data_IF_790708304633
#
_entry.id   IF_790708304633
#
_cell.length_a   1.000
_cell.length_b   1.000
_cell.length_c   1.000
_cell.angle_alpha   90.00
_cell.angle_beta   90.00
_cell.angle_gamma   90.00
#
_symmetry.space_group_name_H-M   'P 1'
#
loop_
_entity.id
_entity.type
_entity.pdbx_description
1 polymer ?
#
# COMPACT_ATOMS: atom_id res chain seq x y z
N UNK A 1 -5.72 6.06 22.28
CA UNK A 1 -6.41 6.48 21.33
C UNK A 1 -6.12 7.12 20.03
N UNK A 2 -6.20 8.15 20.18
CA UNK A 2 -5.49 9.32 19.81
C UNK A 2 -4.00 9.24 19.23
N UNK A 3 -3.44 9.27 20.42
CA UNK A 3 -1.70 8.99 19.94
C UNK A 3 -1.28 7.94 18.85
N UNK A 4 -2.20 6.60 19.10
CA UNK A 4 -2.23 5.42 18.34
C UNK A 4 -2.90 6.06 16.87
N UNK A 5 -3.70 6.42 16.88
CA UNK A 5 -4.48 6.91 15.18
C UNK A 5 -3.40 7.77 14.75
N UNK A 6 -2.44 8.98 15.14
CA UNK A 6 -1.56 9.89 14.86
C UNK A 6 -0.35 9.08 14.35
N UNK A 7 0.21 7.70 15.08
CA UNK A 7 1.25 7.27 14.55
C UNK A 7 1.23 6.44 13.84
N UNK A 8 -0.02 5.72 14.14
CA UNK A 8 -0.60 4.82 12.70
C UNK A 8 -1.11 5.35 11.56
N UNK A 9 -1.56 6.56 11.49
CA UNK A 9 -1.63 7.35 10.48
C UNK A 9 -0.29 7.81 9.87
N UNK A 10 0.59 8.38 10.47
CA UNK A 10 2.03 8.45 10.10
C UNK A 10 3.11 6.93 8.79
N UNK A 11 2.97 6.43 10.02
CA UNK A 11 3.64 5.08 9.80
C UNK A 11 3.37 4.35 8.52
N UNK A 12 1.78 4.40 8.32
CA UNK A 12 0.98 3.34 7.31
C UNK A 12 0.97 4.31 6.07
N UNK A 13 0.72 5.74 6.10
CA UNK A 13 1.09 6.11 4.72
C UNK A 13 2.74 6.69 4.72
N UNK A 14 3.32 6.86 5.62
CA UNK A 14 4.73 6.46 5.36
C UNK A 14 5.37 4.89 4.43
N UNK A 15 4.83 4.52 4.55
CA UNK A 15 5.22 2.56 4.25
C UNK A 15 4.49 2.53 3.14
N UNK A 16 3.12 1.85 3.00
CA UNK A 16 2.10 1.74 2.14
C UNK A 16 1.88 2.67 1.18
N UNK A 17 1.36 3.77 1.59
CA UNK A 17 0.86 4.52 0.78
C UNK A 17 1.88 5.49 -0.63
N UNK A 18 3.41 4.98 -0.30
CA UNK A 18 4.54 4.84 -1.14
C UNK A 18 4.21 3.61 -2.24
N UNK A 19 4.22 2.60 -1.35
CA UNK A 19 4.34 1.13 -2.32
C UNK A 19 2.81 1.27 -3.41
N UNK A 20 2.10 1.97 -2.83
CA UNK A 20 1.03 2.56 -4.02
C UNK A 20 1.15 3.74 -4.91
N UNK A 21 1.51 4.66 -4.38
CA UNK A 21 1.56 5.97 -5.30
C UNK A 21 2.86 6.35 -5.99
N UNK A 22 4.24 5.14 -5.32
CA UNK A 22 5.33 5.27 -6.21
C UNK A 22 5.46 5.84 -7.80
N UNK A 23 4.59 4.87 -8.13
CA UNK A 23 4.61 4.63 -9.75
C UNK A 23 4.10 6.29 -10.04
N UNK A 24 3.15 6.82 -9.43
CA UNK A 24 3.09 7.98 -9.77
C UNK A 24 3.88 9.51 -9.23
N UNK A 25 4.39 9.20 -8.47
CA UNK A 25 5.14 10.09 -7.96
C UNK A 25 6.59 9.54 -9.00
N UNK A 26 7.26 8.81 -9.24
CA UNK A 26 8.45 8.01 -10.01
C UNK A 26 8.00 8.88 -11.59
N UNK A 27 6.68 8.45 -11.93
CA UNK A 27 6.91 9.26 -13.48
C UNK A 27 6.24 10.58 -13.71
N UNK A 28 5.97 10.96 -12.59
CA UNK A 28 5.49 12.71 -12.55
C UNK A 28 6.49 13.69 -11.79
N UNK A 29 7.65 12.98 -11.30
CA UNK A 29 8.68 13.74 -10.67
C UNK A 29 9.13 15.42 -10.95
N UNK A 30 9.04 15.35 -12.34
CA UNK A 30 9.11 17.04 -12.67
C UNK A 30 8.04 17.79 -12.31
N UNK A 31 7.01 17.24 -12.19
CA UNK A 31 6.09 18.15 -11.75
C UNK A 31 6.13 18.65 -10.17
N UNK A 32 5.39 19.92 -9.73
CA UNK A 32 5.49 20.35 -8.67
C UNK A 32 4.81 19.21 -7.25
N UNK A 33 5.28 19.28 -6.40
CA UNK A 33 4.78 17.98 -5.41
C UNK A 33 3.47 18.58 -5.21
N UNK A 34 3.51 19.87 -4.93
CA UNK A 34 1.43 20.43 -4.10
C UNK A 34 0.69 19.95 -5.33
N UNK A 35 1.38 19.74 -6.74
CA UNK A 35 0.00 19.33 -7.69
C UNK A 35 -0.41 18.06 -7.72
N UNK A 36 0.56 17.10 -7.55
CA UNK A 36 0.81 15.77 -7.03
C UNK A 36 0.17 15.18 -5.95
N UNK A 37 -0.13 16.09 -4.80
CA UNK A 37 -0.28 16.40 -3.79
C UNK A 37 -1.79 16.94 -3.40
N UNK A 38 -1.66 17.80 -4.22
CA UNK A 38 -3.79 18.20 -4.49
C UNK A 38 -4.55 17.03 -5.13
N UNK A 39 -4.24 16.67 -6.44
CA UNK A 39 -4.74 15.84 -6.53
C UNK A 39 -5.09 14.58 -6.04
N UNK A 40 -3.93 13.89 -5.38
CA UNK A 40 -3.90 12.50 -4.62
C UNK A 40 -4.85 12.77 -3.36
N UNK A 41 -4.91 14.04 -2.49
CA UNK A 41 -5.71 14.59 -1.67
C UNK A 41 -7.22 15.06 -2.03
N UNK A 42 -7.32 15.14 -3.53
CA UNK A 42 -9.03 15.04 -3.31
C UNK A 42 -9.14 13.63 -4.01
N UNK A 43 -8.65 13.04 -4.26
CA UNK A 43 -9.40 11.85 -4.13
C UNK A 43 -10.07 10.72 -2.71
N UNK A 44 -8.39 11.16 -1.90
CA UNK A 44 -8.40 10.70 -1.04
C UNK A 44 -9.86 11.43 0.21
N UNK A 45 -10.43 12.83 -0.40
CA UNK A 45 -11.37 13.55 0.80
C UNK A 45 -12.95 12.57 0.03
N UNK A 46 -12.36 12.44 -1.69
CA UNK A 46 -13.94 12.21 -2.02
C UNK A 46 -14.15 10.52 -1.23
N UNK A 47 -13.03 9.48 -1.40
CA UNK A 47 -13.10 8.30 -0.69
C UNK A 47 -13.64 8.51 0.67
N UNK A 48 -13.10 9.35 1.74
CA UNK A 48 -13.54 9.28 2.99
C UNK A 48 -14.73 9.80 3.04
N UNK A 49 -14.87 10.51 2.35
CA UNK A 49 -17.10 11.36 2.50
C UNK A 49 -17.56 10.55 1.25
N UNK A 50 -17.26 10.12 0.75
CA UNK A 50 -18.00 8.53 0.12
C UNK A 50 -18.57 7.56 1.28
N UNK A 51 -17.25 6.90 1.61
CA UNK A 51 -17.52 6.18 2.73
C UNK A 51 -17.82 6.07 3.92
N UNK A 52 -18.07 7.56 4.67
CA UNK A 52 -18.80 8.13 5.97
C UNK A 52 -19.71 7.81 5.36
N UNK A 53 -20.15 8.63 4.46
CA UNK A 53 -22.03 8.94 4.12
C UNK A 53 -22.64 7.39 3.60
N UNK A 54 -22.10 6.54 2.98
CA UNK A 54 -22.29 5.34 2.53
C UNK A 54 -22.61 4.32 3.83
N UNK A 55 -22.04 4.08 4.86
CA UNK A 55 -21.85 2.85 5.65
C UNK A 55 -22.00 4.13 6.96
N UNK A 56 -22.68 4.85 7.27
CA UNK A 56 -23.14 5.04 8.48
C UNK A 56 -22.31 5.79 9.59
N UNK A 57 -21.35 6.41 8.97
CA UNK A 57 -20.21 6.65 9.75
C UNK A 57 -19.14 6.58 9.93
N UNK A 58 -18.65 5.12 8.98
CA UNK A 58 -17.63 3.94 8.66
C UNK A 58 -16.83 4.33 7.74
N UNK A 59 -15.66 5.05 7.94
CA UNK A 59 -14.81 5.28 6.91
C UNK A 59 -13.67 4.12 6.39
N UNK A 60 -13.71 3.15 6.68
CA UNK A 60 -13.15 1.78 7.05
C UNK A 60 -14.23 0.74 5.71
N UNK A 61 -14.98 1.04 5.24
CA UNK A 61 -15.92 0.48 4.79
C UNK A 61 -16.66 -0.95 5.03
N UNK A 62 -16.93 -0.97 6.43
CA UNK A 62 -16.97 -2.46 6.83
C UNK A 62 -15.86 -3.69 7.23
N UNK A 63 -14.87 -3.18 6.67
CA UNK A 63 -13.38 -4.22 7.15
C UNK A 63 -13.38 -4.26 8.12
N UNK A 64 -13.69 -3.67 9.73
CA UNK A 64 -13.98 -3.24 10.67
C UNK A 64 -14.69 -4.14 11.66
N UNK A 65 -15.70 -4.99 11.00
CA UNK A 65 -16.85 -5.66 11.50
C UNK A 65 -16.51 -6.70 12.37
N UNK A 66 -15.45 -7.59 11.78
CA UNK A 66 -14.56 -8.39 12.26
C UNK A 66 -13.70 -8.45 13.48
N UNK A 67 -13.62 -7.18 13.57
CA UNK A 67 -12.39 -6.81 14.25
C UNK A 67 -12.69 -5.84 15.67
N UNK A 68 -12.77 -6.58 17.00
CA UNK A 68 -13.54 -5.81 18.36
C UNK A 68 -12.65 -4.41 18.27
N UNK A 69 -13.94 -3.22 18.88
CA UNK A 69 -13.15 -2.03 19.20
C UNK A 69 -12.57 -2.31 20.50
N UNK A 70 -11.31 -1.94 20.69
CA UNK A 70 -10.92 -1.85 22.42
C UNK A 70 -11.66 -1.16 23.42
N UNK A 71 -11.94 -1.77 24.67
CA UNK A 71 -12.57 -0.57 25.51
C UNK A 71 -11.47 -0.10 26.29
N UNK A 72 -10.35 -0.82 26.52
CA UNK A 72 -9.00 0.28 26.88
C UNK A 72 -7.91 0.30 26.03
N UNK A 73 -7.79 1.01 25.59
CA UNK A 73 -6.47 1.43 24.96
C UNK A 73 -5.44 1.53 25.60
N UNK A 74 -4.45 0.40 25.95
CA UNK A 74 -3.26 0.28 26.48
C UNK A 74 -2.23 0.24 25.78
N UNK A 75 -1.08 0.77 26.18
CA UNK A 75 0.31 1.07 25.26
C UNK A 75 0.80 0.14 24.27
N UNK A 76 0.16 -1.20 24.22
CA UNK A 76 0.32 -2.37 23.58
C UNK A 76 -0.36 -2.29 21.83
N UNK A 77 -1.17 -0.93 22.33
CA UNK A 77 -1.72 -0.61 20.80
C UNK A 77 -0.52 0.69 19.78
N UNK A 78 0.17 1.02 20.88
CA UNK A 78 1.22 2.39 20.28
C UNK A 78 2.91 1.56 19.89
N UNK A 79 2.64 0.14 20.03
CA UNK A 79 4.28 -0.41 19.81
C UNK A 79 3.93 -1.13 17.98
N UNK A 80 3.01 -1.22 17.82
CA UNK A 80 3.33 -1.69 16.38
C UNK A 80 3.26 -0.63 15.64
N UNK A 81 2.59 0.31 15.37
CA UNK A 81 2.69 1.90 14.47
C UNK A 81 4.31 2.40 15.15
N UNK A 82 4.98 2.68 16.12
CA UNK A 82 6.03 3.19 16.29
C UNK A 82 7.26 2.06 15.66
N UNK A 83 7.34 0.39 16.04
CA UNK A 83 8.00 -0.45 15.26
C UNK A 83 8.24 0.07 13.50
N UNK A 84 6.74 0.30 13.35
CA UNK A 84 6.71 0.36 11.94
C UNK A 84 7.44 1.37 10.95
N UNK A 85 7.06 2.56 11.92
CA UNK A 85 7.85 3.67 11.38
C UNK A 85 9.78 3.44 11.42
N UNK A 86 9.89 3.05 12.33
CA UNK A 86 12.08 2.51 12.73
C UNK A 86 12.02 1.30 11.01
N UNK A 87 11.00 0.64 10.93
CA UNK A 87 11.26 -0.16 10.06
C UNK A 87 11.10 0.40 8.14
N UNK A 88 10.03 1.28 8.46
CA UNK A 88 10.02 2.38 7.17
C UNK A 88 11.23 2.97 7.16
N UNK A 89 11.90 3.50 8.20
CA UNK A 89 13.02 4.63 7.87
C UNK A 89 14.19 3.97 7.13
N UNK A 90 14.36 2.17 7.34
CA UNK A 90 15.46 1.41 6.66
C UNK A 90 14.51 1.16 5.47
N UNK A 91 13.23 1.65 4.73
CA UNK A 91 13.47 0.95 3.73
C UNK A 91 12.54 -0.29 3.56
N UNK A 92 12.57 -0.69 4.41
CA UNK A 92 11.68 -2.26 5.01
C UNK A 92 10.09 -2.93 4.40
N UNK A 93 9.67 -2.98 3.43
CA UNK A 93 8.35 -3.07 2.86
C UNK A 93 7.43 -4.23 4.41
N UNK A 94 7.06 -3.85 4.79
CA UNK A 94 6.17 -4.70 6.13
C UNK A 94 4.80 -4.25 5.82
N UNK A 95 4.27 -5.69 6.27
CA UNK A 95 2.91 -5.67 6.04
C UNK A 95 2.07 -4.93 7.45
N UNK A 96 1.74 -3.08 6.90
CA UNK A 96 0.47 -2.58 8.08
C UNK A 96 -0.05 -3.57 8.49
N UNK A 97 -1.16 -4.40 7.99
CA UNK A 97 -2.44 -5.11 7.99
C UNK A 97 -1.89 -6.58 8.82
N UNK A 98 -0.58 -7.43 8.73
CA UNK A 98 -0.56 -8.08 10.08
C UNK A 98 0.30 -6.84 11.02
N UNK A 99 0.93 -6.06 10.93
CA UNK A 99 1.99 -5.58 12.46
C UNK A 99 0.79 -4.79 12.90
N UNK A 100 -0.39 -4.13 12.53
CA UNK A 100 -1.27 -3.01 13.52
C UNK A 100 -2.36 -4.20 13.76
N UNK A 101 -3.17 -4.42 12.62
CA UNK A 101 -4.59 -5.29 13.09
C UNK A 101 -4.60 -6.40 13.52
N UNK A 102 -3.01 -7.28 13.88
CA UNK A 102 -3.13 -8.62 14.05
C UNK A 102 -3.39 -8.13 15.88
N UNK A 103 -2.92 -6.76 16.80
CA UNK A 103 -3.07 -7.07 17.78
C UNK A 103 -4.21 -6.44 18.59
N UNK A 104 -5.15 -6.14 17.54
CA UNK A 104 -6.63 -6.17 17.94
C UNK A 104 -7.24 -7.70 17.59
N UNK A 105 -6.95 -8.02 17.04
CA UNK A 105 -7.55 -9.71 16.37
C UNK A 105 -6.55 -10.70 16.50
N UNK A 106 -5.81 -11.21 17.19
CA UNK A 106 -4.99 -12.00 17.07
C UNK A 106 -4.98 -13.39 16.01
N UNK A 107 -6.84 -13.83 16.73
CA UNK A 107 -7.22 -14.97 16.37
C UNK A 107 -7.76 -14.81 14.63
N UNK A 108 -7.45 -13.65 13.59
CA UNK A 108 -8.08 -13.01 12.63
C UNK A 108 -6.77 -13.60 11.61
N UNK A 109 -5.47 -13.63 12.24
CA UNK A 109 -4.19 -13.76 11.49
C UNK A 109 -4.04 -14.52 10.54
N UNK A 110 -4.49 -15.88 11.12
CA UNK A 110 -4.45 -16.97 9.77
C UNK A 110 -5.09 -16.99 8.74
N UNK A 111 -6.28 -16.09 8.82
CA UNK A 111 -7.41 -16.14 7.52
C UNK A 111 -6.59 -14.66 6.64
N UNK A 112 -6.33 -13.48 7.69
CA UNK A 112 -5.41 -12.91 7.07
C UNK A 112 -4.46 -13.14 6.40
N UNK A 113 -3.27 -14.03 6.31
CA UNK A 113 -2.48 -14.39 5.93
C UNK A 113 -2.39 -15.36 4.65
N UNK A 114 -3.67 -16.08 4.93
CA UNK A 114 -3.91 -16.73 3.30
C UNK A 114 -4.91 -16.20 2.55
N UNK A 115 -5.58 -15.26 2.91
CA UNK A 115 -5.44 -14.25 2.00
C UNK A 115 -4.87 -13.05 1.30
N UNK A 116 -4.15 -13.19 1.95
CA UNK A 116 -2.22 -12.27 1.46
C UNK A 116 -1.77 -13.34 0.44
N UNK A 117 -1.35 -14.10 1.05
CA UNK A 117 -0.48 -15.01 0.10
C UNK A 117 -1.26 -15.92 -1.04
N UNK A 118 -2.35 -15.93 -0.73
CA UNK A 118 -3.43 -15.97 -2.43
C UNK A 118 -3.25 -14.58 -2.94
N UNK A 119 -3.29 -13.60 -2.73
CA UNK A 119 -3.15 -12.27 -2.88
C UNK A 119 -1.82 -11.96 -4.20
N UNK A 120 -0.58 -12.79 -3.31
CA UNK A 120 0.44 -12.17 -3.61
C UNK A 120 0.77 -13.44 -5.34
N UNK A 121 0.10 -14.80 -4.67
CA UNK A 121 0.58 -15.82 -6.37
C UNK A 121 -0.75 -15.29 -6.93
N UNK A 122 -1.66 -14.72 -6.96
CA UNK A 122 -2.74 -14.01 -7.90
C UNK A 122 -1.81 -13.03 -8.92
N UNK A 123 -1.62 -12.04 -8.18
CA UNK A 123 -1.09 -10.75 -8.45
C UNK A 123 0.24 -11.28 -9.30
N UNK A 124 1.12 -12.44 -8.81
CA UNK A 124 2.38 -12.98 -9.06
C UNK A 124 2.37 -13.55 -10.83
N UNK A 125 1.28 -13.76 -10.97
CA UNK A 125 0.70 -15.38 -12.11
C UNK A 125 0.38 -13.92 -12.92
N UNK A 126 -0.96 -12.82 -12.46
CA UNK A 126 -1.44 -11.71 -13.46
C UNK A 126 -0.89 -11.30 -14.27
N UNK A 127 0.52 -10.49 -13.16
CA UNK A 127 1.94 -9.90 -13.75
C UNK A 127 2.14 -10.98 -14.89
N UNK A 128 2.44 -11.77 -14.94
CA UNK A 128 3.28 -13.02 -15.68
C UNK A 128 3.05 -12.63 -16.77
N UNK A 129 1.36 -13.22 -17.64
CA UNK A 129 0.62 -13.11 -18.23
C UNK A 129 -0.06 -12.17 -19.00
N UNK A 130 -0.01 -10.76 -18.34
CA UNK A 130 -0.01 -9.75 -18.50
C UNK A 130 0.77 -9.36 -19.32
N UNK A 131 1.93 -9.21 -18.74
CA UNK A 131 3.10 -8.55 -19.58
C UNK A 131 3.88 -9.35 -20.00
N UNK A 132 3.97 -10.57 -20.32
CA UNK A 132 4.37 -11.93 -21.07
C UNK A 132 3.55 -11.63 -22.66
N UNK A 133 2.50 -11.64 -22.22
CA UNK A 133 1.56 -11.60 -23.50
C UNK A 133 0.72 -10.48 -24.34
N UNK A 134 0.50 -9.66 -23.04
CA UNK A 134 -0.22 -8.45 -23.91
C UNK A 134 0.22 -7.08 -23.94
N UNK A 135 1.71 -6.91 -22.92
CA UNK A 135 2.33 -6.06 -22.76
C UNK A 135 3.61 -5.63 -23.85
N UNK A 136 3.89 -7.08 -24.09
CA UNK A 136 5.67 -7.19 -25.17
C UNK A 136 5.67 -6.40 -26.12
N UNK A 137 4.30 -5.74 -26.85
CA UNK A 137 4.19 -5.27 -28.09
C UNK A 137 4.40 -3.46 -27.85
N UNK A 138 3.99 -3.07 -27.19
CA UNK A 138 3.64 -2.12 -25.96
C UNK A 138 4.67 -1.69 -25.20
N UNK A 139 5.90 -2.86 -24.27
CA UNK A 139 6.86 -2.40 -23.70
C UNK A 139 7.91 -1.82 -24.51
N UNK A 140 8.07 -2.83 -26.02
CA UNK A 140 9.48 -2.71 -27.12
C UNK A 140 9.24 -1.12 -27.50
N UNK A 141 8.06 -0.74 -27.17
CA UNK A 141 7.52 0.55 -28.39
C UNK A 141 8.12 1.78 -27.09
N UNK A 142 7.48 1.63 -25.60
CA UNK A 142 8.01 2.48 -24.82
C UNK A 142 9.44 2.14 -24.55
N UNK A 143 9.99 1.31 -24.42
CA UNK A 143 12.24 1.00 -23.82
C UNK A 143 12.15 2.19 -25.48
N UNK A 144 12.04 1.93 -26.58
CA UNK A 144 12.44 2.33 -27.81
C UNK A 144 12.23 3.90 -27.45
N UNK A 145 11.01 4.22 -26.92
CA UNK A 145 10.79 5.93 -27.16
C UNK A 145 10.77 6.73 -26.13
N UNK A 146 11.96 5.61 -24.96
CA UNK A 146 11.93 6.47 -23.58
C UNK A 146 12.37 7.84 -23.45
N UNK A 147 12.89 8.23 -24.79
CA UNK A 147 13.60 9.61 -24.72
C UNK A 147 12.90 10.50 -25.39
N UNK A 148 11.12 10.07 -25.71
CA UNK A 148 9.93 11.01 -26.20
C UNK A 148 9.27 11.04 -25.15
N UNK A 149 8.99 12.56 -25.17
CA UNK A 149 7.50 13.20 -24.24
C UNK A 149 6.17 12.15 -24.92
N UNK A 150 6.19 11.63 -24.05
CA UNK A 150 4.48 11.13 -23.99
C UNK A 150 3.48 12.05 -24.38
N UNK A 151 2.23 11.52 -25.26
CA UNK A 151 1.81 12.15 -25.58
C UNK A 151 0.63 12.42 -24.54
N UNK A 152 0.00 13.97 -24.04
CA UNK A 152 -1.07 14.04 -22.83
C UNK A 152 -2.04 13.29 -22.66
N UNK A 153 -2.47 12.35 -23.76
CA UNK A 153 -3.67 11.22 -22.99
C UNK A 153 -2.96 10.30 -22.27
N UNK A 154 -1.68 10.17 -22.75
CA UNK A 154 -1.10 9.11 -21.41
C UNK A 154 -0.77 9.88 -19.78
N UNK A 155 -1.21 11.06 -20.17
CA UNK A 155 -0.92 11.91 -18.58
C UNK A 155 -2.38 11.21 -17.96
N UNK A 156 -3.33 11.96 -18.64
CA UNK A 156 -4.58 11.81 -18.15
C UNK A 156 -4.90 10.59 -18.25
N UNK A 157 -4.55 9.63 -18.60
CA UNK A 157 -4.89 7.73 -18.35
C UNK A 157 -3.79 7.73 -17.20
N UNK A 158 -3.07 8.29 -16.88
CA UNK A 158 -2.21 7.48 -15.80
C UNK A 158 -2.73 8.17 -14.53
N UNK A 159 -3.20 9.40 -14.58
CA UNK A 159 -3.76 10.04 -13.56
C UNK A 159 -5.26 9.45 -13.43
N UNK A 160 -6.02 9.34 -13.98
CA UNK A 160 -7.30 8.27 -13.76
C UNK A 160 -6.48 6.63 -13.58
N UNK A 161 -5.94 6.09 -13.60
CA UNK A 161 -5.00 4.86 -13.47
C UNK A 161 -4.59 4.73 -11.57
N UNK A 162 -4.38 6.04 -11.52
CA UNK A 162 -3.72 6.21 -10.38
C UNK A 162 -4.70 6.59 -9.19
N UNK A 163 -5.92 7.61 -9.78
CA UNK A 163 -6.68 7.79 -8.44
C UNK A 163 -8.02 6.33 -8.65
N UNK A 164 -7.95 5.79 -9.55
CA UNK A 164 -8.05 4.29 -9.48
C UNK A 164 -7.98 3.19 -8.25
N UNK A 165 -6.47 3.34 -8.59
CA UNK A 165 -5.75 2.70 -8.00
C UNK A 165 -5.66 2.76 -6.54
N UNK A 166 -5.57 4.28 -6.17
CA UNK A 166 -5.35 4.71 -4.51
C UNK A 166 -7.34 4.44 -4.18
N UNK A 167 -7.56 5.06 -4.72
CA UNK A 167 -9.68 4.86 -4.31
C UNK A 167 -9.47 3.47 -3.79
N UNK A 168 -8.91 2.36 -4.53
CA UNK A 168 -9.21 0.81 -4.21
C UNK A 168 -7.89 0.44 -3.12
N UNK A 169 -6.48 1.34 -2.88
CA UNK A 169 -5.94 1.13 -1.73
C UNK A 169 -6.39 1.87 -0.23
N UNK A 170 -6.74 2.87 -0.03
CA UNK A 170 -7.74 3.31 0.72
C UNK A 170 -8.79 2.98 1.00
N UNK A 171 -9.60 1.96 0.17
CA UNK A 171 -10.96 1.14 0.62
C UNK A 171 -10.06 0.01 1.31
N UNK A 172 -9.11 -0.82 0.97
CA UNK A 172 -8.74 -1.67 1.91
C UNK A 172 -8.03 -1.11 3.21
N UNK A 173 -6.82 -0.43 2.72
CA UNK A 173 -6.06 -0.26 3.91
C UNK A 173 -6.41 0.81 5.12
N UNK A 174 -7.47 1.40 4.99
CA UNK A 174 -8.28 2.55 5.74
C UNK A 174 -8.53 2.04 6.95
N UNK A 175 -8.91 0.82 6.77
CA UNK A 175 -8.72 -0.27 8.72
C UNK A 175 -7.54 -0.28 9.17
N UNK A 176 -6.65 -0.39 8.73
CA UNK A 176 -5.26 -0.22 9.40
C UNK A 176 -5.12 0.99 10.44
N UNK A 177 -5.56 2.25 10.09
CA UNK A 177 -5.55 3.10 10.38
C UNK A 177 -6.65 3.46 11.42
N UNK A 178 -7.65 3.23 10.61
CA UNK A 178 -9.32 3.68 11.40
C UNK A 178 -9.51 2.08 12.44
N UNK A 179 -8.77 1.45 12.49
CA UNK A 179 -8.92 0.67 13.92
C UNK A 179 -8.91 1.30 15.04
N UNK A 180 -7.92 2.07 15.63
CA UNK A 180 -7.75 3.52 16.45
C UNK A 180 -9.04 4.04 16.69
N UNK A 181 -9.86 4.04 15.76
CA UNK A 181 -10.97 5.40 16.25
C UNK A 181 -12.14 4.72 16.29
N UNK A 182 -13.45 5.02 17.25
CA UNK A 182 -14.52 4.48 17.03
C UNK A 182 -15.14 4.13 15.50
N UNK A 183 -15.88 2.93 15.54
CA UNK A 183 -16.23 2.84 14.11
C UNK A 183 -17.12 3.71 13.71
N UNK A 184 -18.42 4.23 13.67
CA UNK A 184 -19.14 5.41 13.61
C UNK A 184 -18.44 6.94 14.00
N UNK A 185 -17.96 7.77 13.30
CA UNK A 185 -17.39 8.85 13.20
C UNK A 185 -18.22 9.78 13.04
N UNK A 186 -18.26 10.85 14.26
CA UNK A 186 -18.76 12.03 13.84
C UNK A 186 -18.28 13.15 12.87
N UNK A 187 -18.92 14.15 12.57
CA UNK A 187 -18.29 15.12 11.74
C UNK A 187 -16.96 15.28 11.82
N UNK A 188 -16.64 16.18 13.33
CA UNK A 188 -15.86 16.68 14.08
C UNK A 188 -14.53 15.41 13.70
N UNK A 189 -14.35 14.40 14.57
CA UNK A 189 -13.77 13.20 13.79
C UNK A 189 -12.76 12.98 12.52
N UNK A 190 -14.55 13.02 11.67
CA UNK A 190 -13.89 13.10 10.29
C UNK A 190 -13.45 14.36 9.78
N UNK A 191 -13.51 15.42 10.11
CA UNK A 191 -12.43 16.27 9.57
C UNK A 191 -11.50 16.63 10.27
N UNK A 192 -11.22 15.87 11.08
CA UNK A 192 -9.95 15.99 12.15
C UNK A 192 -9.05 15.04 11.42
N UNK A 193 -9.50 13.56 10.89
CA UNK A 193 -8.73 12.77 10.43
C UNK A 193 -8.25 12.68 9.14
N UNK A 194 -9.05 13.43 8.03
CA UNK A 194 -9.11 13.95 7.06
C UNK A 194 -8.37 15.35 7.07
N UNK A 195 -8.00 16.21 7.60
CA UNK A 195 -7.03 17.07 8.23
C UNK A 195 -5.55 16.54 8.42
N UNK A 196 -5.34 15.24 9.25
CA UNK A 196 -4.14 14.59 9.31
C UNK A 196 -3.90 14.20 8.22
N UNK A 197 -5.17 13.45 7.28
CA UNK A 197 -4.04 12.44 6.31
C UNK A 197 -3.69 14.00 5.43
N UNK A 198 -4.36 14.59 4.92
CA UNK A 198 -3.87 15.91 4.04
C UNK A 198 -2.54 16.54 4.18
N UNK A 199 -2.33 16.65 5.79
CA UNK A 199 -1.00 16.93 6.28
C UNK A 199 -0.04 16.08 6.00
N UNK A 200 -0.12 14.62 6.53
CA UNK A 200 0.77 13.73 6.27
C UNK A 200 1.11 13.19 4.76
N UNK A 201 0.22 13.49 3.77
CA UNK A 201 0.44 13.27 2.17
C UNK A 201 1.15 14.57 1.58
N UNK A 202 1.05 15.55 2.42
CA UNK A 202 1.92 17.26 2.06
C UNK A 202 3.07 16.71 2.63
N UNK A 203 3.72 15.76 4.01
CA UNK A 203 5.16 15.73 3.93
C UNK A 203 5.46 14.74 3.26
N UNK A 204 4.56 13.48 2.58
CA UNK A 204 5.24 12.53 1.73
C UNK A 204 5.51 12.75 0.26
N UNK A 205 4.69 13.92 0.12
CA UNK A 205 4.84 14.00 -1.18
C UNK A 205 6.13 15.20 -1.48
N UNK A 206 6.40 15.80 -0.35
CA UNK A 206 7.46 17.07 0.09
C UNK A 206 8.84 16.09 -0.01
N UNK A 207 8.93 14.81 0.35
CA UNK A 207 9.63 14.03 0.48
C UNK A 207 10.06 13.18 -0.80
N UNK A 208 8.87 13.52 -1.65
CA UNK A 208 9.31 12.19 -3.29
C UNK A 208 9.47 11.19 -2.30
N UNK A 209 8.32 10.34 -1.37
CA UNK A 209 8.49 9.40 -0.92
C UNK A 209 9.31 8.54 -0.31
N UNK A 210 10.56 9.32 -0.10
CA UNK A 210 11.49 8.90 1.11
C UNK A 210 12.15 6.99 0.98
N UNK A 211 12.70 6.64 1.92
CA UNK A 211 13.28 5.19 1.67
C UNK A 211 12.58 4.39 0.81
N UNK A 212 11.36 4.33 1.53
CA UNK A 212 10.49 3.08 0.45
C UNK A 212 10.30 3.68 -0.67
N UNK A 213 10.12 4.59 -1.57
CA UNK A 213 10.46 4.94 -2.93
C UNK A 213 11.23 4.23 -3.72
N UNK A 214 12.44 4.01 -2.81
CA UNK A 214 13.68 2.95 -3.91
C UNK A 214 13.25 1.64 -4.19
N UNK A 215 12.23 0.82 -3.95
CA UNK A 215 11.94 -0.28 -3.93
C UNK A 215 11.51 -0.40 -5.45
N UNK A 216 9.86 1.33 -5.36
CA UNK A 216 9.64 1.18 -6.98
C UNK A 216 10.73 1.58 -7.68
N UNK A 217 11.78 2.59 -7.43
CA UNK A 217 12.27 3.11 -8.31
C UNK A 217 13.54 2.68 -8.77
N UNK A 218 13.80 1.41 -8.67
CA UNK A 218 14.81 0.40 -8.94
C UNK A 218 14.04 -0.27 -9.74
N UNK A 219 12.73 -0.48 -10.36
CA UNK A 219 12.01 -1.29 -11.44
C UNK A 219 12.48 -0.78 -12.41
N UNK A 220 12.29 -1.69 -13.75
CA UNK A 220 12.43 -1.59 -14.80
C UNK A 220 11.63 -0.47 -14.90
N UNK A 221 11.75 0.31 -16.04
CA UNK A 221 10.93 1.61 -16.60
C UNK A 221 9.73 2.58 -15.89
N UNK A 222 9.99 2.76 -14.35
CA UNK A 222 8.88 3.43 -13.81
C UNK A 222 8.72 4.79 -13.28
N UNK A 223 9.60 5.41 -14.49
CA UNK A 223 9.82 6.78 -14.74
C UNK A 223 8.76 7.21 -15.90
N UNK A 224 8.60 6.31 -16.95
CA UNK A 224 7.90 6.41 -18.24
C UNK A 224 6.23 6.02 -17.48
N UNK A 225 5.54 7.17 -17.98
CA UNK A 225 4.42 7.41 -17.36
C UNK A 225 3.19 6.07 -18.10
N UNK A 226 3.82 5.53 -19.38
CA UNK A 226 2.98 4.49 -19.66
C UNK A 226 3.09 3.10 -19.46
N UNK A 227 4.09 2.96 -18.70
CA UNK A 227 4.39 2.03 -17.95
C UNK A 227 3.43 2.13 -16.48
N UNK A 228 4.25 3.37 -16.13
CA UNK A 228 2.92 3.07 -14.77
C UNK A 228 1.79 3.22 -14.98
N UNK A 229 1.26 3.74 -16.04
CA UNK A 229 -0.36 3.54 -16.22
C UNK A 229 -0.87 2.00 -16.26
N UNK A 230 0.00 1.34 -16.96
CA UNK A 230 -0.18 -0.28 -17.11
C UNK A 230 0.12 -0.47 -15.49
N UNK A 231 0.96 -0.77 -14.60
CA UNK A 231 1.20 -1.08 -13.27
C UNK A 231 -0.06 -0.44 -12.04
N UNK A 232 -0.15 0.70 -12.43
CA UNK A 232 -1.15 1.32 -11.69
C UNK A 232 -2.76 0.66 -11.78
N UNK A 233 -3.26 0.35 -13.29
CA UNK A 233 -4.25 -0.21 -13.37
C UNK A 233 -4.42 -1.67 -12.96
N UNK A 234 -3.61 -2.62 -13.26
CA UNK A 234 -3.22 -3.82 -13.37
C UNK A 234 -3.38 -3.97 -11.55
N UNK A 235 -2.71 -3.37 -10.99
CA UNK A 235 -2.76 -3.32 -9.29
C UNK A 235 -4.24 -2.70 -8.91
N UNK A 236 -4.93 -1.66 -9.18
CA UNK A 236 -6.04 -1.34 -8.94
C UNK A 236 -6.89 -2.59 -9.24
N UNK A 237 -6.86 -3.12 -10.37
CA UNK A 237 -8.05 -4.59 -10.65
C UNK A 237 -7.81 -5.78 -9.50
N UNK A 238 -6.56 -5.94 -8.72
CA UNK A 238 -6.26 -6.78 -8.23
C UNK A 238 -6.80 -6.33 -7.15
N UNK A 239 -6.68 -5.24 -6.26
CA UNK A 239 -6.96 -4.83 -5.09
C UNK A 239 -8.95 -5.40 -5.05
N UNK A 240 -9.35 -4.48 -6.27
CA UNK A 240 -10.89 -4.01 -6.62
C UNK A 240 -11.35 -5.60 -6.47
N UNK A 241 -10.50 -6.68 -7.31
CA UNK A 241 -10.95 -8.32 -7.02
C UNK A 241 -10.84 -8.57 -5.53
N UNK A 242 -10.07 -8.38 -4.72
CA UNK A 242 -10.02 -8.90 -3.79
C UNK A 242 -11.02 -7.92 -2.77
N UNK A 243 -11.04 -6.68 -2.75
CA UNK A 243 -12.32 -5.76 -2.12
C UNK A 243 -13.84 -6.61 -1.88
N UNK A 244 -14.09 -7.21 -3.57
CA UNK A 244 -15.42 -7.73 -3.40
C UNK A 244 -15.60 -9.28 -3.54
N UNK A 245 -14.04 -10.25 -3.29
CA UNK A 245 -14.18 -11.62 -2.93
C UNK A 245 -14.02 -11.54 -1.18
N UNK A 246 -13.79 -10.69 -0.48
CA UNK A 246 -13.65 -10.40 0.95
C UNK A 246 -13.57 -9.26 1.85
N UNK A 247 -14.20 -9.23 2.63
CA UNK A 247 -14.13 -7.90 3.58
C UNK A 247 -13.11 -7.86 4.57
N UNK A 248 -12.41 -8.65 4.89
CA UNK A 248 -11.26 -9.14 5.69
C UNK A 248 -10.41 -8.53 5.14
N UNK A 249 -9.46 -7.56 5.96
CA UNK A 249 -8.27 -6.90 5.38
C UNK A 249 -7.29 -8.04 4.73
N UNK A 250 -6.32 -7.60 3.87
CA UNK A 250 -5.42 -8.49 3.58
C UNK A 250 -4.16 -7.33 3.77
N UNK A 251 -3.27 -7.80 3.25
CA UNK A 251 -1.94 -7.17 2.93
C UNK A 251 -1.77 -6.58 1.89
N UNK A 252 -2.03 -5.65 1.26
CA UNK A 252 -1.32 -4.82 0.34
C UNK A 252 -0.18 -4.87 -0.67
N UNK A 253 0.99 -4.72 0.60
CA UNK A 253 2.20 -5.28 0.02
C UNK A 253 2.82 -6.52 -0.15
N UNK A 254 2.37 -7.30 0.04
CA UNK A 254 1.96 -8.42 -0.45
C UNK A 254 2.05 -8.93 -1.82
N UNK A 255 0.64 -8.11 -2.20
CA UNK A 255 0.27 -8.31 -3.92
C UNK A 255 1.13 -7.22 -4.35
N UNK A 256 1.38 -6.52 -4.09
CA UNK A 256 2.26 -5.16 -4.50
C UNK A 256 3.74 -5.91 -5.33
N UNK A 257 4.53 -6.59 -4.04
CA UNK A 257 5.54 -7.22 -4.23
C UNK A 257 5.41 -8.91 -5.02
N UNK A 258 4.50 -9.58 -5.18
CA UNK A 258 4.00 -10.20 -6.51
C UNK A 258 3.47 -9.73 -7.78
N UNK A 259 3.40 -8.53 -7.76
CA UNK A 259 2.93 -7.62 -8.75
C UNK A 259 4.16 -7.66 -9.76
N UNK A 260 4.96 -7.15 -8.90
CA UNK A 260 6.55 -6.29 -9.16
C UNK A 260 7.26 -7.51 -9.47
N UNK A 261 7.68 -8.47 -8.83
CA UNK A 261 7.90 -10.03 -9.14
C UNK A 261 7.63 -10.57 -10.17
N UNK A 262 6.18 -10.58 -10.91
CA UNK A 262 5.47 -11.58 -11.85
C UNK A 262 6.05 -10.24 -12.65
N UNK A 263 5.58 -9.11 -12.60
CA UNK A 263 6.13 -8.36 -13.99
C UNK A 263 7.82 -8.21 -14.24
N UNK A 264 8.77 -7.81 -13.40
CA UNK A 264 10.50 -8.43 -13.66
C UNK A 264 10.68 -9.18 -14.45
N UNK A 265 10.47 -10.23 -13.83
CA UNK A 265 10.94 -11.75 -14.56
C UNK A 265 10.04 -11.75 -16.09
N UNK A 266 8.94 -11.36 -15.61
CA UNK A 266 8.04 -11.79 -18.29
C UNK A 266 9.10 -10.39 -18.09
N UNK A 267 9.47 -8.81 -18.25
CA UNK A 267 9.99 -8.14 -18.99
C UNK A 267 11.53 -8.80 -19.06
N UNK A 268 12.41 -9.17 -17.99
CA UNK A 268 13.91 -9.31 -18.39
C UNK A 268 13.35 -10.77 -19.48
N UNK A 269 12.61 -11.79 -19.59
CA UNK A 269 12.71 -12.89 -19.91
C UNK A 269 12.37 -12.33 -21.26
N UNK A 270 11.22 -11.31 -21.89
CA UNK A 270 10.73 -10.91 -23.33
C UNK A 270 12.27 -10.11 -23.81
N UNK A 271 13.07 -9.48 -23.01
CA UNK A 271 13.80 -8.25 -23.71
C UNK A 271 15.17 -8.69 -23.27
N UNK A 272 15.53 -9.25 -22.52
CA UNK A 272 17.00 -9.79 -22.15
C UNK A 272 17.61 -8.20 -21.13
N UNK A 273 16.76 -7.02 -21.69
CA UNK A 273 17.73 -5.98 -20.54
C UNK A 273 18.36 -5.84 -19.18
N UNK A 274 17.88 -7.25 -18.95
CA UNK A 274 18.59 -7.43 -17.45
C UNK A 274 19.00 -8.62 -17.31
N UNK A 275 19.84 -9.29 -16.96
CA UNK A 275 20.15 -10.80 -16.48
C UNK A 275 18.95 -11.32 -15.51
N UNK A 276 18.47 -12.55 -16.05
CA UNK A 276 17.67 -13.14 -15.16
C UNK A 276 18.11 -13.12 -14.10
N UNK A 277 19.52 -13.47 -13.48
CA UNK A 277 19.92 -13.83 -12.19
C UNK A 277 19.69 -12.41 -11.50
N UNK A 278 20.20 -11.43 -11.85
CA UNK A 278 19.91 -10.04 -11.19
C UNK A 278 18.56 -9.80 -10.97
N UNK A 279 17.47 -10.38 -11.78
CA UNK A 279 16.07 -9.94 -11.42
C UNK A 279 15.93 -10.88 -10.32
N UNK A 280 16.38 -12.43 -10.06
CA UNK A 280 16.17 -13.00 -9.42
C UNK A 280 16.90 -13.02 -8.30
N UNK A 281 17.86 -11.94 -8.01
CA UNK A 281 18.38 -11.19 -6.53
C UNK A 281 17.30 -9.75 -6.48
N UNK A 282 17.16 -9.54 -6.87
CA UNK A 282 15.95 -8.17 -6.63
C UNK A 282 14.94 -8.90 -6.06
N UNK A 283 14.05 -9.59 -6.49
CA UNK A 283 12.76 -10.22 -6.21
C UNK A 283 12.94 -11.19 -5.13
N UNK A 284 14.03 -11.99 -5.15
CA UNK A 284 14.65 -12.87 -3.42
C UNK A 284 15.28 -11.23 -2.63
N UNK A 285 15.29 -10.37 -1.97
CA UNK A 285 15.96 -9.47 -1.64
C UNK A 285 14.46 -8.77 -1.24
N UNK A 286 13.64 -8.37 -2.08
CA UNK A 286 12.26 -8.37 -1.63
C UNK A 286 11.14 -8.77 -0.82
N UNK A 287 11.60 -10.23 -1.41
CA UNK A 287 10.67 -11.19 -0.37
C UNK A 287 11.08 -11.05 0.80
N UNK A 288 12.27 -11.10 1.33
CA UNK A 288 13.94 -11.71 2.08
C UNK A 288 12.94 -10.37 3.29
N UNK A 289 13.20 -9.54 2.85
CA UNK A 289 12.83 -7.90 3.37
C UNK A 289 11.19 -8.08 4.15
N UNK A 290 10.52 -8.50 3.04
CA UNK A 290 8.84 -8.71 3.57
C UNK A 290 8.67 -9.91 4.25
N UNK A 291 9.05 -10.65 4.40
CA UNK A 291 9.05 -12.43 5.25
C UNK A 291 9.62 -11.73 6.77
N UNK A 292 10.81 -10.79 6.70
CA UNK A 292 11.62 -10.26 8.12
C UNK A 292 10.22 -9.20 8.28
N UNK A 293 9.97 -8.68 8.00
CA UNK A 293 8.86 -7.86 8.23
C UNK A 293 7.87 -8.58 9.22
N UNK A 294 7.18 -9.34 8.36
CA UNK A 294 6.31 -10.35 8.73
C UNK A 294 6.30 -11.21 10.12
N UNK A 295 8.11 -11.51 9.88
CA UNK A 295 8.34 -12.26 11.38
C UNK A 295 8.21 -11.50 12.20
N UNK A 296 8.63 -10.19 12.58
CA UNK A 296 8.72 -8.75 13.77
C UNK A 296 7.32 -8.90 13.83
N UNK A 297 5.87 -8.74 13.12
CA UNK A 297 4.69 -8.61 13.09
C UNK A 297 4.43 -9.44 13.88
N UNK A 298 4.84 -11.16 13.51
CA UNK A 298 3.93 -12.02 14.28
C UNK A 298 4.45 -12.02 15.68
N UNK A 299 6.01 -11.94 15.78
CA UNK A 299 6.70 -11.99 16.87
C UNK A 299 6.14 -10.42 18.05
N UNK A 300 5.87 -9.51 17.89
CA UNK A 300 4.95 -8.32 18.02
C UNK A 300 3.86 -8.48 18.53
N UNK A 301 2.93 -9.45 17.60
CA UNK A 301 1.66 -10.04 17.68
C UNK A 301 1.28 -10.14 19.08
N UNK A 302 2.34 -11.84 18.97
CA UNK A 302 1.87 -12.99 20.34
C UNK A 302 2.32 -12.32 21.38
N UNK A 303 4.26 -11.22 21.10
CA UNK A 303 4.80 -11.36 22.46
C UNK A 303 4.31 -10.23 23.05
N UNK A 304 3.49 -9.15 22.91
CA UNK A 304 2.89 -7.78 23.08
C UNK A 304 1.69 -8.66 24.64
N UNK A 305 0.82 -9.37 23.91
CA UNK A 305 -0.29 -9.78 25.11
C UNK A 305 0.66 -10.44 26.27
N UNK A 306 1.49 -11.29 25.92
CA UNK A 306 2.58 -11.72 27.00
C UNK A 306 3.35 -11.05 27.87
N UNK A 307 3.66 -10.06 27.46
CA UNK A 307 4.52 -9.07 28.08
C UNK A 307 3.48 -8.22 28.72
N UNK A 308 2.09 -7.58 28.50
CA UNK A 308 1.52 -7.17 29.40
C UNK A 308 0.92 -7.85 30.57
N UNK A 309 0.62 -9.26 30.16
CA UNK A 309 0.36 -10.26 31.21
C UNK A 309 1.46 -10.21 32.22
N UNK A 310 2.58 -10.64 31.76
CA UNK A 310 3.60 -10.35 33.21
C UNK A 310 4.29 -9.09 33.58
N UNK A 311 4.01 -7.85 33.23
CA UNK A 311 3.87 -6.61 33.40
C UNK A 311 2.55 -5.67 34.47
N UNK A 312 1.78 -6.60 34.52
CA UNK A 312 0.09 -6.52 35.13
C UNK A 312 0.02 -7.32 36.51
N UNK A 313 0.87 -8.31 36.60
CA UNK A 313 0.98 -8.90 38.11
C UNK A 313 2.59 -8.88 38.28
#
# INVERSE_FOLDING_TARGET
MLVGFLLASYSIVANDAIQTLGTFLSSNSQRPWWVLWLFICSVLLVVFFYGWITNDGDVAYGRLAEFPFPENFSWIYIVPPFVLLFLTNWGIPVSTTFLIITVFAPSNLISMLTKSFFGYGLAFVTAILIYKFITKALEEKFLSTADKEAPIYWVILQWVSTAFLWSQWLIQDLANIFAYLPRNLDASMLFFSMFVMLILHAIIFYRNGGAIQHIVTSKTNTQDIRSATIVDLIYGLILLLFKEWSKMPMSTTWVFIGLLAGREIAIAHNFQNREMKDVGKIIFSDALKAFAGLAVSIVIAFGLPFLEKMISN
#
